data_IF_951524993674
#
_entry.id   IF_951524993674
#
_cell.length_a   1.000
_cell.length_b   1.000
_cell.length_c   1.000
_cell.angle_alpha   90.00
_cell.angle_beta   90.00
_cell.angle_gamma   90.00
#
_symmetry.space_group_name_H-M   'P 1'
#
loop_
_entity.id
_entity.type
_entity.pdbx_description
1 polymer ?
#
# COMPACT_ATOMS: atom_id res chain seq x y z
N UNK A 1 9.32 -11.74 12.23
CA UNK A 1 8.39 -10.96 11.70
C UNK A 1 9.20 -10.11 10.67
N UNK A 2 10.43 -8.74 11.41
CA UNK A 2 10.92 -7.72 10.58
C UNK A 2 11.58 -8.33 9.17
N UNK A 3 13.26 -9.26 9.83
CA UNK A 3 13.43 -9.62 9.06
C UNK A 3 12.82 -10.43 7.60
N UNK A 4 11.97 -11.36 7.97
CA UNK A 4 11.09 -12.25 6.97
C UNK A 4 10.32 -11.14 6.11
N UNK A 5 9.44 -10.04 6.20
CA UNK A 5 9.10 -8.79 5.84
C UNK A 5 9.97 -8.64 5.08
N UNK A 6 11.25 -8.16 5.72
CA UNK A 6 12.36 -7.23 4.41
C UNK A 6 12.68 -9.11 3.44
N UNK A 7 12.90 -9.91 3.54
CA UNK A 7 13.33 -11.15 2.59
C UNK A 7 11.97 -11.04 1.91
N UNK A 8 10.93 -10.81 2.44
CA UNK A 8 9.71 -11.15 0.88
C UNK A 8 9.78 -9.93 0.09
N UNK A 9 10.27 -8.38 0.68
CA UNK A 9 10.11 -7.21 -0.08
C UNK A 9 11.84 -7.63 -1.07
N UNK A 10 12.50 -8.20 -0.99
CA UNK A 10 13.73 -8.54 -2.04
C UNK A 10 12.98 -9.62 -2.94
N UNK A 11 12.40 -10.36 -2.23
CA UNK A 11 11.99 -11.11 -3.01
C UNK A 11 11.16 -10.94 -4.33
N UNK A 12 10.47 -9.97 -4.28
CA UNK A 12 9.21 -9.37 -4.93
C UNK A 12 7.81 -9.65 -4.78
N UNK A 13 7.81 -10.21 -3.17
CA UNK A 13 6.57 -10.84 -2.88
C UNK A 13 5.54 -9.66 -1.89
N UNK A 14 4.43 -9.23 -2.21
CA UNK A 14 3.35 -9.04 -1.70
C UNK A 14 3.29 -9.32 0.00
N UNK A 15 3.37 -8.02 0.94
CA UNK A 15 3.09 -8.72 2.59
C UNK A 15 1.63 -8.46 2.61
N UNK A 16 0.99 -9.80 3.28
CA UNK A 16 -0.12 -9.69 3.96
C UNK A 16 -0.89 -8.49 4.39
N UNK A 17 -1.72 -8.25 4.21
CA UNK A 17 -2.57 -6.73 4.53
C UNK A 17 -2.45 -6.75 6.00
N UNK A 18 -3.03 -8.11 6.87
CA UNK A 18 -2.84 -8.45 8.59
C UNK A 18 -1.82 -8.02 8.81
N UNK A 19 -0.20 -8.38 8.38
CA UNK A 19 0.89 -8.25 9.07
C UNK A 19 1.39 -6.95 8.97
N UNK A 20 0.68 -6.32 7.66
CA UNK A 20 1.18 -4.70 7.46
C UNK A 20 0.27 -3.56 8.48
N UNK A 21 -0.88 -4.32 9.20
CA UNK A 21 -1.51 -3.54 10.16
C UNK A 21 -1.23 -3.79 11.44
N UNK A 22 -0.56 -4.99 11.30
CA UNK A 22 0.45 -5.64 12.88
C UNK A 22 1.37 -4.77 13.04
N UNK A 23 2.27 -4.52 11.86
CA UNK A 23 3.39 -3.40 11.62
C UNK A 23 2.85 -2.05 12.41
N UNK A 24 2.31 -1.60 11.70
CA UNK A 24 1.76 -0.25 12.10
C UNK A 24 1.03 -0.15 13.71
N UNK A 25 1.01 -1.12 14.23
CA UNK A 25 0.29 -1.43 15.44
C UNK A 25 1.28 -1.56 16.54
N UNK A 26 2.78 -2.43 15.68
CA UNK A 26 3.62 -2.21 16.85
C UNK A 26 4.26 -0.29 16.82
N UNK A 27 4.76 -0.58 15.55
CA UNK A 27 5.45 1.27 15.34
C UNK A 27 4.41 2.56 16.17
N UNK A 28 3.22 2.35 16.51
CA UNK A 28 2.43 3.24 17.35
C UNK A 28 2.97 2.95 18.37
N UNK A 29 2.76 1.81 18.89
CA UNK A 29 2.91 1.19 20.48
C UNK A 29 4.34 1.15 21.07
N UNK A 30 5.15 1.02 20.04
CA UNK A 30 6.53 1.79 20.51
C UNK A 30 6.58 3.42 20.51
N UNK A 31 5.95 3.72 19.61
CA UNK A 31 6.09 5.67 19.85
C UNK A 31 4.93 6.04 21.17
N UNK A 32 4.39 5.32 21.67
CA UNK A 32 3.40 5.66 22.67
C UNK A 32 4.80 4.79 24.17
N UNK A 33 5.17 4.47 23.67
CA UNK A 33 5.76 3.93 24.74
C UNK A 33 7.28 4.75 24.96
N UNK A 34 8.00 5.03 24.06
CA UNK A 34 8.86 6.07 23.91
C UNK A 34 8.09 7.76 24.72
N UNK A 35 7.23 8.17 23.90
CA UNK A 35 6.64 9.35 24.69
C UNK A 35 6.30 9.27 26.39
N UNK A 36 6.24 7.87 26.77
CA UNK A 36 6.00 7.82 27.97
C UNK A 36 7.63 8.43 28.92
N UNK A 37 8.29 7.34 28.28
CA UNK A 37 9.58 7.59 28.77
C UNK A 37 10.40 8.96 28.69
N UNK A 38 10.01 9.58 27.75
CA UNK A 38 10.64 11.09 27.35
C UNK A 38 9.55 11.91 28.51
N UNK A 39 8.79 11.43 28.64
CA UNK A 39 7.79 12.49 29.57
C UNK A 39 8.15 12.52 31.22
N UNK A 40 8.50 11.36 31.52
CA UNK A 40 8.61 10.53 32.87
C UNK A 40 10.08 11.57 33.34
N UNK A 41 11.20 11.69 31.72
CA UNK A 41 12.40 12.52 32.10
C UNK A 41 12.37 13.91 31.90
N UNK A 42 11.42 14.61 31.08
CA UNK A 42 11.42 15.85 31.54
C UNK A 42 10.47 16.44 33.07
N UNK A 43 10.17 16.57 33.46
CA UNK A 43 9.74 16.53 34.82
C UNK A 43 11.22 17.21 35.58
N UNK A 44 11.76 18.27 35.28
CA UNK A 44 12.23 18.98 35.99
C UNK A 44 12.73 18.60 37.74
N UNK A 45 13.19 17.63 37.79
CA UNK A 45 13.79 17.37 39.34
C UNK A 45 14.38 18.41 39.96
N UNK A 46 13.70 19.73 40.03
CA UNK A 46 13.97 20.66 41.38
C UNK A 46 13.27 20.04 42.39
N UNK A 47 13.70 19.46 43.63
CA UNK A 47 13.49 19.73 44.61
C UNK A 47 14.51 19.91 45.45
N UNK A 48 15.11 20.75 45.81
CA UNK A 48 15.92 21.00 47.00
C UNK A 48 15.49 21.47 48.43
N UNK A 49 14.26 21.71 48.40
CA UNK A 49 13.49 21.89 49.40
C UNK A 49 11.73 21.23 49.73
N UNK A 50 11.74 19.83 49.85
CA UNK A 50 10.31 19.58 50.30
C UNK A 50 9.05 19.29 49.51
N UNK A 51 8.77 19.67 48.43
CA UNK A 51 7.97 19.15 47.52
C UNK A 51 7.65 17.56 47.18
N UNK A 52 6.49 17.32 48.12
CA UNK A 52 6.57 15.73 47.13
C UNK A 52 5.94 15.88 45.66
N UNK A 53 6.94 14.81 44.89
CA UNK A 53 5.87 15.14 43.29
C UNK A 53 4.62 14.78 43.02
N UNK A 54 3.80 15.40 42.35
CA UNK A 54 2.15 15.56 42.57
C UNK A 54 1.87 13.90 42.47
N UNK A 55 1.29 13.22 43.74
CA UNK A 55 1.05 12.16 43.61
C UNK A 55 -0.34 11.62 42.48
N UNK A 56 -0.84 12.58 42.14
CA UNK A 56 -1.98 12.17 41.53
C UNK A 56 -1.05 12.02 40.13
N UNK A 57 -0.08 13.21 39.76
CA UNK A 57 0.70 12.69 38.31
C UNK A 57 1.63 11.56 38.54
N UNK A 58 1.69 10.88 39.34
CA UNK A 58 2.63 9.48 39.85
C UNK A 58 1.41 8.52 39.24
N UNK A 59 0.31 8.83 40.07
CA UNK A 59 -0.66 7.75 40.13
C UNK A 59 -1.27 7.35 38.32
N UNK A 60 -1.33 8.85 37.80
CA UNK A 60 -1.69 8.91 36.16
C UNK A 60 -0.63 7.76 35.77
N UNK A 61 0.65 8.32 36.22
CA UNK A 61 1.27 7.68 34.93
C UNK A 61 1.61 6.44 34.73
N UNK A 62 1.55 5.87 36.26
CA UNK A 62 1.66 4.51 36.84
C UNK A 62 0.18 3.31 35.76
N UNK A 63 -0.93 3.97 36.30
CA UNK A 63 -1.66 3.51 35.39
C UNK A 63 -1.55 3.42 33.77
N UNK A 64 -0.87 5.00 32.93
CA UNK A 64 -0.88 4.61 31.93
C UNK A 64 0.49 3.67 31.78
N UNK A 65 1.26 3.34 31.99
CA UNK A 65 2.69 2.28 32.00
C UNK A 65 1.91 0.96 31.72
N UNK A 66 1.26 0.92 32.94
CA UNK A 66 0.53 -0.67 33.23
C UNK A 66 -0.35 -0.48 31.89
N UNK A 67 -0.97 0.22 31.26
CA UNK A 67 -1.51 0.49 30.19
C UNK A 67 -0.59 -0.27 29.23
N UNK A 68 0.00 0.69 28.98
CA UNK A 68 1.05 0.52 27.25
C UNK A 68 1.67 -0.74 27.58
N UNK A 69 2.16 -1.36 29.21
CA UNK A 69 2.44 -2.40 28.74
C UNK A 69 1.89 -3.97 28.69
N UNK A 70 0.55 -3.80 28.95
CA UNK A 70 -0.39 -4.81 28.83
C UNK A 70 -0.19 -4.59 26.78
N UNK A 71 -1.04 -3.68 26.14
CA UNK A 71 -0.62 -3.06 25.23
C UNK A 71 0.40 -3.91 24.18
N UNK A 72 2.04 -3.76 24.59
CA UNK A 72 2.58 -4.46 24.21
C UNK A 72 3.31 -5.69 24.14
N UNK A 73 1.95 -6.55 25.33
CA UNK A 73 2.23 -8.28 25.60
C UNK A 73 1.01 -8.58 24.53
N UNK A 74 -0.02 -7.77 24.31
CA UNK A 74 -1.24 -8.40 23.18
C UNK A 74 -0.78 -8.15 21.70
N UNK A 75 0.05 -7.21 21.49
CA UNK A 75 0.92 -6.82 20.15
C UNK A 75 2.05 -8.27 20.11
N UNK A 76 2.59 -8.41 21.09
CA UNK A 76 3.99 -9.40 20.82
C UNK A 76 2.75 -11.14 20.40
N UNK A 77 1.62 -11.17 21.34
CA UNK A 77 1.53 -12.66 21.08
C UNK A 77 0.27 -12.36 19.58
N UNK A 78 -0.15 -11.07 19.11
CA UNK A 78 -0.65 -11.08 17.59
C UNK A 78 0.21 -11.56 16.98
N UNK A 79 1.50 -11.25 16.82
CA UNK A 79 2.95 -11.36 16.14
C UNK A 79 3.52 -12.79 15.38
N UNK A 80 2.14 -13.47 15.77
CA UNK A 80 2.30 -15.20 15.25
C UNK A 80 1.82 -15.28 13.73
N UNK A 81 2.51 -15.70 12.89
CA UNK A 81 2.00 -15.62 11.52
C UNK A 81 2.03 -16.74 11.11
N UNK A 82 1.57 -17.82 10.22
CA UNK A 82 1.34 -18.26 9.17
C UNK A 82 2.43 -18.59 8.33
N UNK A 83 1.20 -17.39 7.32
CA UNK A 83 1.81 -16.77 6.52
C UNK A 83 2.29 -15.19 6.58
N UNK A 84 3.06 -14.84 5.77
CA UNK A 84 3.30 -13.34 6.12
C UNK A 84 3.58 -12.80 5.02
N UNK A 85 3.47 -13.62 3.42
CA UNK A 85 3.46 -13.03 2.40
C UNK A 85 3.58 -13.96 0.89
N UNK A 86 2.90 -13.30 -0.26
CA UNK A 86 2.93 -14.44 -0.85
C UNK A 86 2.96 -14.01 -2.44
N UNK A 87 3.17 -14.82 -3.02
CA UNK A 87 4.17 -14.28 -5.02
C UNK A 87 2.94 -13.70 -5.65
N UNK A 88 2.79 -11.95 -5.54
CA UNK A 88 1.51 -11.54 -6.70
C UNK A 88 1.91 -12.90 -8.07
N UNK A 89 0.86 -12.61 -8.77
CA UNK A 89 1.01 -13.29 -10.35
C UNK A 89 1.75 -12.12 -11.04
N UNK A 90 2.84 -13.07 -11.71
CA UNK A 90 3.87 -12.00 -12.68
C UNK A 90 2.59 -10.90 -13.60
N UNK A 91 2.76 -9.89 -13.38
CA UNK A 91 2.08 -8.70 -14.02
C UNK A 91 3.62 -9.15 -15.70
N UNK A 92 2.54 -9.78 -16.57
CA UNK A 92 3.63 -10.27 -17.65
C UNK A 92 3.20 -8.92 -18.83
N UNK A 93 4.05 -7.80 -18.58
CA UNK A 93 3.77 -6.25 -19.40
C UNK A 93 4.52 -6.83 -20.66
N UNK A 94 3.85 -7.76 -21.51
CA UNK A 94 3.73 -8.36 -23.13
C UNK A 94 4.08 -6.77 -23.38
N UNK A 95 5.25 -6.20 -24.60
CA UNK A 95 5.39 -5.00 -25.24
C UNK A 95 4.28 -4.84 -26.23
N UNK A 96 3.82 -4.14 -26.56
CA UNK A 96 2.88 -3.90 -27.92
C UNK A 96 3.55 -4.55 -28.80
N UNK A 97 4.92 -4.41 -29.12
CA UNK A 97 5.89 -5.10 -30.21
C UNK A 97 5.32 -6.84 -29.99
N UNK A 98 5.61 -7.16 -29.26
CA UNK A 98 5.56 -8.33 -28.89
C UNK A 98 3.84 -8.84 -28.42
N UNK A 99 2.91 -8.13 -29.05
CA UNK A 99 1.37 -8.30 -29.70
C UNK A 99 1.52 -8.19 -30.79
N UNK A 100 2.62 -7.85 -31.62
CA UNK A 100 2.30 -7.50 -33.24
C UNK A 100 1.89 -6.13 -33.28
N UNK A 101 1.68 -5.30 -32.27
CA UNK A 101 1.38 -3.76 -32.07
C UNK A 101 2.66 -3.08 -32.31
N UNK A 102 2.65 -2.28 -33.77
CA UNK A 102 4.15 -1.45 -33.96
C UNK A 102 3.01 0.06 -33.25
N UNK A 103 3.58 0.70 -32.13
CA UNK A 103 3.22 2.45 -31.71
C UNK A 103 3.95 2.97 -32.67
N UNK A 104 3.20 3.89 -33.32
CA UNK A 104 3.36 5.14 -34.21
C UNK A 104 2.65 5.65 -33.76
N UNK A 105 3.13 7.16 -33.35
CA UNK A 105 2.55 8.39 -32.70
C UNK A 105 1.20 8.44 -33.43
N UNK A 106 1.20 8.25 -34.54
CA UNK A 106 -0.24 8.38 -35.19
C UNK A 106 -1.46 7.37 -34.18
N UNK A 107 -1.02 6.49 -34.67
CA UNK A 107 -1.89 5.05 -33.97
C UNK A 107 -1.97 5.23 -32.41
N UNK A 108 -1.36 5.54 -31.79
CA UNK A 108 -1.54 5.68 -30.26
C UNK A 108 -2.09 6.63 -29.89
N UNK A 109 -2.25 7.93 -30.62
CA UNK A 109 -2.86 9.11 -30.86
C UNK A 109 -4.43 8.70 -30.99
N UNK A 110 -5.03 8.15 -31.96
CA UNK A 110 -6.15 7.39 -32.57
C UNK A 110 -6.89 6.24 -31.07
N UNK A 111 -5.82 5.71 -30.70
CA UNK A 111 -5.98 4.68 -29.52
C UNK A 111 -6.71 5.72 -28.29
N UNK A 112 -5.97 6.53 -28.15
CA UNK A 112 -6.41 7.20 -27.29
C UNK A 112 -7.81 8.38 -26.96
N UNK A 113 -8.05 8.44 -28.37
CA UNK A 113 -8.95 9.02 -28.79
C UNK A 113 -10.23 8.26 -28.83
N UNK A 114 -10.21 7.01 -29.18
CA UNK A 114 -11.15 5.41 -29.12
C UNK A 114 -11.38 6.07 -27.51
N UNK A 115 -10.18 5.72 -26.76
CA UNK A 115 -10.63 5.57 -25.18
C UNK A 115 -11.71 5.96 -24.87
N UNK A 116 -11.12 7.04 -24.73
CA UNK A 116 -11.60 8.32 -24.08
C UNK A 116 -13.15 8.54 -24.29
N UNK A 117 -13.78 8.16 -25.77
CA UNK A 117 -14.51 8.10 -26.41
C UNK A 117 -15.62 6.81 -25.86
N UNK A 118 -14.95 5.46 -25.49
CA UNK A 118 -15.33 4.08 -24.62
C UNK A 118 -15.56 4.61 -22.91
N UNK A 119 -15.20 5.70 -22.72
CA UNK A 119 -15.65 6.13 -21.41
C UNK A 119 -16.84 7.00 -21.12
N UNK A 120 -17.44 7.77 -22.49
CA UNK A 120 -18.56 7.93 -22.64
C UNK A 120 -19.89 7.14 -22.38
N UNK A 121 -20.97 7.41 -21.57
CA UNK A 121 -21.81 6.30 -21.37
C UNK A 121 -23.03 6.58 -22.48
N UNK A 122 -22.96 7.55 -22.99
CA UNK A 122 -23.87 7.88 -24.52
C UNK A 122 -22.92 7.39 -25.61
N UNK A 123 -22.29 6.48 -25.55
CA UNK A 123 -21.20 6.10 -26.95
C UNK A 123 -21.20 4.41 -26.89
N UNK A 124 -22.26 3.98 -27.29
CA UNK A 124 -22.38 2.42 -27.41
C UNK A 124 -21.41 1.39 -28.19
N UNK A 125 -21.35 2.38 -29.61
CA UNK A 125 -20.66 1.82 -30.70
C UNK A 125 -19.69 2.49 -31.51
N UNK A 126 -18.45 1.64 -31.96
CA UNK A 126 -17.45 2.94 -32.83
C UNK A 126 -16.84 1.69 -33.60
N UNK A 127 -17.14 2.63 -34.49
CA UNK A 127 -16.63 1.41 -35.83
C UNK A 127 -15.27 1.84 -36.54
N UNK A 128 -14.33 1.16 -36.83
CA UNK A 128 -13.15 1.59 -37.39
C UNK A 128 -12.93 1.46 -39.06
N UNK A 129 -13.10 2.21 -39.31
CA UNK A 129 -12.84 1.98 -41.58
C UNK A 129 -11.81 2.58 -42.18
N UNK A 130 -11.06 2.20 -43.43
CA UNK A 130 -10.42 2.45 -44.02
C UNK A 130 -9.65 1.74 -45.04
N UNK A 131 -8.72 1.99 -45.53
CA UNK A 131 -8.02 1.01 -46.65
C UNK A 131 -7.80 -0.25 -46.37
N UNK A 132 -7.40 -1.74 -46.94
CA UNK A 132 -6.79 -3.05 -46.83
C UNK A 132 -5.30 -2.63 -45.98
N UNK A 133 -4.72 -3.35 -44.97
CA UNK A 133 -3.82 -3.43 -44.74
C UNK A 133 -2.75 -2.50 -43.54
N UNK A 134 -4.22 -1.59 -43.71
CA UNK A 134 -3.60 -0.21 -42.71
C UNK A 134 -3.36 -0.47 -41.24
N UNK A 135 -3.75 -1.97 -40.51
CA UNK A 135 -3.59 -2.53 -39.46
C UNK A 135 -5.11 -2.34 -38.18
N UNK A 136 -5.88 -2.09 -39.02
CA UNK A 136 -7.67 -1.33 -38.07
C UNK A 136 -7.55 -2.89 -37.46
N UNK A 137 -7.62 -3.80 -37.52
CA UNK A 137 -7.76 -5.30 -36.59
C UNK A 137 -6.73 -5.34 -35.41
N UNK A 138 -5.45 -4.67 -35.62
CA UNK A 138 -4.25 -4.77 -34.90
C UNK A 138 -4.86 -3.79 -34.02
N UNK A 139 -4.78 -2.09 -34.32
CA UNK A 139 -5.43 -1.29 -33.40
C UNK A 139 -6.57 -1.87 -32.46
N UNK A 140 -7.53 -2.18 -32.79
CA UNK A 140 -8.81 -3.01 -31.83
C UNK A 140 -8.35 -4.25 -30.75
N UNK A 141 -7.27 -4.62 -31.43
CA UNK A 141 -6.58 -5.61 -30.43
C UNK A 141 -5.39 -5.27 -29.53
N UNK A 142 -5.05 -4.62 -29.88
CA UNK A 142 -4.29 -3.62 -28.59
C UNK A 142 -5.29 -2.81 -27.85
N UNK A 143 -6.29 -1.91 -28.41
CA UNK A 143 -7.35 -1.33 -27.80
C UNK A 143 -8.01 -1.96 -26.67
N UNK A 144 -8.21 -3.49 -27.08
CA UNK A 144 -9.12 -4.28 -26.02
C UNK A 144 -7.99 -4.90 -24.84
N UNK A 145 -6.61 -5.35 -25.46
CA UNK A 145 -5.74 -5.52 -24.27
C UNK A 145 -5.62 -4.29 -22.94
N UNK A 146 -5.17 -2.98 -23.88
CA UNK A 146 -4.80 -2.17 -22.76
C UNK A 146 -6.71 -1.54 -21.70
N UNK A 147 -7.90 -1.95 -22.53
CA UNK A 147 -9.21 -1.80 -21.49
C UNK A 147 -8.97 -2.79 -20.26
N UNK A 148 -8.27 -4.23 -20.91
CA UNK A 148 -8.52 -5.45 -19.69
C UNK A 148 -7.44 -5.16 -18.54
N UNK A 149 -6.77 -3.96 -19.11
CA UNK A 149 -5.10 -3.45 -17.85
C UNK A 149 -5.37 -2.48 -17.13
N UNK A 150 -6.42 -2.02 -17.60
CA UNK A 150 -6.61 -0.52 -16.97
C UNK A 150 -8.01 -0.76 -15.97
N UNK A 151 -7.40 -0.70 -14.85
CA UNK A 151 -8.48 -1.14 -13.29
C UNK A 151 -9.72 -0.63 -13.41
N UNK A 152 -9.73 0.94 -14.45
CA UNK A 152 -10.51 1.71 -14.33
C UNK A 152 -11.77 1.42 -15.31
N UNK A 153 -12.14 0.51 -15.63
CA UNK A 153 -13.06 -0.17 -16.46
C UNK A 153 -13.91 -1.76 -15.65
N UNK A 154 -13.61 -2.03 -15.04
CA UNK A 154 -14.02 -3.18 -14.16
C UNK A 154 -14.82 -2.81 -12.53
#
# INVERSE_FOLDING_TARGET
VQHTVDEARRNGEEIEIIVQNWLNKVDNTVAEAKKLIDNEGHAKAQCSMGHFPNLCTRRWLGRKTKMTIQQIFDVLAEGKFDRISYRAAPQVTITPFGRGYEAMHSRTTTLNEIMMDLKNPNIFIIGVYGMGGVGKTTLVKELAWQTEKDVSFG
#
